data_IF_963924278020
#
_entry.id   IF_963924278020
#
_cell.length_a   1.000
_cell.length_b   1.000
_cell.length_c   1.000
_cell.angle_alpha   90.00
_cell.angle_beta   90.00
_cell.angle_gamma   90.00
#
_symmetry.space_group_name_H-M   'P 1'
#
loop_
_entity.id
_entity.type
_entity.pdbx_description
1 polymer ?
#
# COMPACT_ATOMS: atom_id res chain seq x y z
N UNK A 1 -3.22 32.92 -26.70
CA UNK A 1 -4.19 31.69 -26.49
C UNK A 1 -5.31 32.33 -25.28
N UNK A 2 -6.18 32.26 -25.56
CA UNK A 2 -6.74 33.49 -24.31
C UNK A 2 -6.63 32.63 -22.92
N UNK A 3 -5.94 33.91 -22.22
CA UNK A 3 -6.42 34.54 -20.99
C UNK A 3 -6.92 33.92 -19.64
N UNK A 4 -7.44 32.66 -20.07
CA UNK A 4 -8.00 32.22 -19.05
C UNK A 4 -7.61 31.60 -17.65
N UNK A 5 -7.72 31.46 -16.41
CA UNK A 5 -6.76 31.27 -15.39
C UNK A 5 -6.90 28.99 -15.35
N UNK A 6 -6.26 28.82 -14.68
CA UNK A 6 -6.47 26.80 -14.72
C UNK A 6 -8.11 26.84 -13.63
N UNK A 7 -8.16 27.74 -12.82
CA UNK A 7 -9.52 27.89 -11.83
C UNK A 7 -10.62 28.25 -13.05
N UNK A 8 -10.74 29.29 -13.44
CA UNK A 8 -11.30 29.87 -14.35
C UNK A 8 -12.21 28.32 -14.97
N UNK A 9 -11.10 27.46 -16.17
CA UNK A 9 -11.64 26.49 -16.68
C UNK A 9 -12.11 25.20 -16.09
N UNK A 10 -11.64 25.14 -15.11
CA UNK A 10 -12.20 24.00 -14.09
C UNK A 10 -13.53 24.31 -13.37
N UNK A 11 -13.49 25.79 -13.16
CA UNK A 11 -14.73 26.18 -12.90
C UNK A 11 -16.26 26.00 -13.99
N UNK A 12 -15.70 25.57 -14.70
CA UNK A 12 -17.31 25.42 -16.34
C UNK A 12 -17.40 24.02 -15.37
N UNK A 13 -16.38 23.39 -15.76
CA UNK A 13 -16.77 21.80 -15.59
C UNK A 13 -17.19 21.46 -14.08
N UNK A 14 -16.96 22.40 -13.27
CA UNK A 14 -17.58 21.68 -11.92
C UNK A 14 -18.73 23.07 -11.48
N UNK A 15 -19.38 23.61 -12.43
CA UNK A 15 -20.52 24.56 -12.47
C UNK A 15 -21.66 23.67 -12.49
N UNK A 16 -21.38 22.02 -13.23
CA UNK A 16 -22.36 20.80 -13.06
C UNK A 16 -21.42 19.50 -12.65
N UNK A 17 -20.19 19.06 -12.36
CA UNK A 17 -19.55 18.15 -11.81
C UNK A 17 -18.90 18.55 -10.40
N UNK A 18 -19.81 18.86 -9.51
CA UNK A 18 -19.47 19.13 -7.70
C UNK A 18 -19.25 17.98 -6.73
N UNK A 19 -20.15 17.06 -7.33
CA UNK A 19 -20.69 15.72 -6.62
C UNK A 19 -19.45 14.59 -6.95
N UNK A 20 -20.23 13.46 -5.60
CA UNK A 20 -19.54 12.19 -5.59
C UNK A 20 -17.89 12.65 -5.68
N UNK A 21 -17.40 11.52 -6.44
CA UNK A 21 -15.55 11.68 -5.71
C UNK A 21 -14.71 13.11 -6.32
N UNK A 22 -15.68 14.24 -6.71
CA UNK A 22 -14.92 15.49 -6.86
C UNK A 22 -15.44 16.39 -5.63
N UNK A 23 -16.62 16.09 -4.55
CA UNK A 23 -16.05 16.82 -3.62
C UNK A 23 -15.29 17.85 -2.86
N UNK A 24 -13.88 17.00 -2.81
CA UNK A 24 -13.16 17.17 -2.33
C UNK A 24 -11.86 17.99 -3.11
N UNK A 25 -12.49 18.14 -4.47
CA UNK A 25 -11.14 19.14 -5.24
C UNK A 25 -10.71 20.42 -4.87
N UNK A 26 -11.81 21.03 -4.46
CA UNK A 26 -10.92 22.42 -3.69
C UNK A 26 -9.70 22.30 -2.91
N UNK A 27 -9.57 20.96 -2.36
CA UNK A 27 -8.43 20.66 -1.54
C UNK A 27 -7.53 19.89 -1.58
N UNK A 28 -7.61 19.30 -3.07
CA UNK A 28 -6.58 18.05 -3.67
C UNK A 28 -5.48 18.68 -3.97
N UNK A 29 -4.35 17.71 -3.89
CA UNK A 29 -3.19 18.20 -4.81
C UNK A 29 -3.30 18.12 -6.09
N UNK A 30 -3.85 17.96 -6.71
CA UNK A 30 -3.82 18.36 -7.96
C UNK A 30 -4.49 19.68 -8.26
N UNK A 31 -5.89 20.19 -7.57
CA UNK A 31 -6.10 21.52 -7.58
C UNK A 31 -4.88 22.64 -7.18
N UNK A 32 -4.37 22.09 -6.09
CA UNK A 32 -3.17 23.05 -5.30
C UNK A 32 -2.04 23.01 -6.41
N UNK A 33 -1.89 21.86 -7.56
CA UNK A 33 -0.27 22.08 -8.53
C UNK A 33 -1.36 22.72 -9.70
N UNK A 34 -2.14 23.23 -9.81
CA UNK A 34 -2.67 23.95 -10.93
C UNK A 34 -3.27 23.32 -12.00
N UNK A 35 -3.59 21.92 -11.84
CA UNK A 35 -4.12 21.07 -12.77
C UNK A 35 -5.64 21.57 -13.56
N UNK A 36 -5.85 21.48 -14.95
CA UNK A 36 -7.10 21.56 -15.27
C UNK A 36 -7.86 20.38 -15.40
N UNK A 37 -8.80 20.18 -15.55
CA UNK A 37 -10.01 18.77 -15.77
C UNK A 37 -9.43 18.97 -17.26
N UNK A 38 -9.36 19.21 -17.83
CA UNK A 38 -8.89 18.48 -19.31
C UNK A 38 -7.59 18.39 -19.41
N UNK A 39 -6.63 18.46 -18.56
CA UNK A 39 -5.17 17.55 -18.55
C UNK A 39 -5.48 16.14 -18.75
N UNK A 40 -6.03 15.51 -18.19
CA UNK A 40 -6.67 14.07 -18.13
C UNK A 40 -7.80 13.48 -18.81
N UNK A 41 -8.29 14.62 -18.67
CA UNK A 41 -10.17 14.21 -19.79
C UNK A 41 -10.23 14.88 -20.82
N UNK A 42 -10.54 14.13 -21.76
CA UNK A 42 -11.44 14.94 -23.30
C UNK A 42 -12.64 14.83 -23.24
N UNK A 43 -13.32 15.43 -23.87
CA UNK A 43 -14.60 15.70 -24.24
C UNK A 43 -15.24 15.70 -25.51
N UNK A 44 -13.94 15.85 -26.17
CA UNK A 44 -14.03 15.66 -28.00
C UNK A 44 -13.26 14.28 -28.74
N UNK A 45 -13.11 13.28 -27.75
CA UNK A 45 -12.01 11.79 -27.42
C UNK A 45 -12.28 10.71 -26.50
N UNK A 46 -12.34 9.67 -27.14
CA UNK A 46 -12.79 8.71 -25.92
C UNK A 46 -11.53 9.05 -25.06
N UNK A 47 -12.00 9.15 -23.69
CA UNK A 47 -11.82 9.49 -22.68
C UNK A 47 -10.57 8.21 -22.10
N UNK A 48 -9.35 8.27 -22.00
CA UNK A 48 -8.22 7.28 -21.81
C UNK A 48 -8.34 7.25 -20.19
N UNK A 49 -8.25 8.56 -19.10
CA UNK A 49 -7.87 7.79 -17.97
C UNK A 49 -9.52 7.60 -17.26
N UNK A 50 -10.51 7.75 -17.96
CA UNK A 50 -11.79 6.68 -16.94
C UNK A 50 -11.69 5.15 -17.32
N UNK A 51 -11.40 5.50 -18.99
CA UNK A 51 -10.96 3.42 -19.38
C UNK A 51 -9.89 2.73 -18.39
N UNK A 52 -9.82 1.56 -18.05
CA UNK A 52 -9.35 0.80 -16.94
C UNK A 52 -7.83 0.44 -17.34
N UNK A 53 -8.42 0.48 -18.85
CA UNK A 53 -6.81 -0.16 -19.82
C UNK A 53 -5.78 0.93 -19.99
N UNK A 54 -6.22 1.99 -20.19
CA UNK A 54 -5.43 3.44 -20.24
C UNK A 54 -5.46 4.05 -19.20
N UNK A 55 -6.01 4.37 -18.41
CA UNK A 55 -5.94 4.89 -17.16
C UNK A 55 -4.16 5.41 -16.86
N UNK A 56 -3.72 4.24 -16.05
CA UNK A 56 -2.38 3.50 -15.94
C UNK A 56 -1.04 4.87 -16.87
N UNK A 57 -1.30 4.71 -17.66
CA UNK A 57 -0.18 5.67 -18.81
C UNK A 57 -0.41 7.12 -18.42
N UNK A 58 -1.75 7.84 -18.54
CA UNK A 58 -2.20 9.14 -18.03
C UNK A 58 -1.62 8.98 -17.05
N UNK A 59 -1.62 8.54 -15.60
CA UNK A 59 -1.18 8.81 -14.64
C UNK A 59 0.62 8.63 -14.49
N UNK A 60 0.71 7.99 -15.46
CA UNK A 60 2.83 7.65 -15.22
C UNK A 60 3.08 8.99 -16.19
N UNK A 61 2.60 9.54 -16.95
CA UNK A 61 2.78 10.46 -17.31
C UNK A 61 3.90 11.99 -16.59
N UNK A 62 3.14 11.97 -14.88
CA UNK A 62 3.77 12.78 -14.23
C UNK A 62 4.52 11.76 -12.84
N UNK A 63 3.30 10.93 -12.57
CA UNK A 63 4.35 10.07 -11.75
C UNK A 63 4.80 8.91 -12.22
N UNK A 64 6.06 9.05 -12.36
CA UNK A 64 7.40 8.23 -13.38
C UNK A 64 8.08 7.32 -12.24
N UNK A 65 8.03 8.30 -10.92
CA UNK A 65 8.63 7.28 -9.68
C UNK A 65 7.72 6.01 -9.26
N UNK A 66 6.10 6.32 -9.76
CA UNK A 66 5.47 5.16 -9.07
C UNK A 66 5.34 4.36 -10.11
N UNK A 67 5.34 4.66 -11.39
CA UNK A 67 5.71 4.03 -12.89
C UNK A 67 6.62 3.24 -12.67
N UNK A 68 7.71 3.06 -12.02
CA UNK A 68 9.00 2.63 -12.29
C UNK A 68 8.88 1.57 -10.96
N UNK A 69 8.38 1.57 -9.70
CA UNK A 69 7.85 0.72 -8.57
C UNK A 69 7.34 -0.44 -9.23
N UNK A 70 6.20 -0.06 -10.32
CA UNK A 70 5.67 -1.36 -10.79
C UNK A 70 6.21 -2.31 -11.12
N UNK A 71 7.74 -1.74 -11.77
CA UNK A 71 8.46 -2.90 -12.73
C UNK A 71 9.39 -3.50 -11.36
N UNK A 72 8.98 -3.34 -9.98
CA UNK A 72 9.93 -4.32 -9.15
C UNK A 72 9.27 -5.58 -9.17
N UNK A 73 10.44 -6.74 -8.93
CA UNK A 73 9.89 -8.18 -8.51
C UNK A 73 8.39 -8.71 -7.91
N UNK A 74 8.20 -7.44 -6.58
CA UNK A 74 7.18 -7.52 -6.07
C UNK A 74 5.95 -6.58 -6.31
N UNK A 75 4.74 -6.44 -6.85
CA UNK A 75 3.97 -5.42 -7.40
C UNK A 75 2.47 -5.93 -7.04
N UNK A 76 1.68 -5.05 -6.88
CA UNK A 76 0.62 -5.33 -7.32
C UNK A 76 -0.09 -4.95 -8.68
N UNK A 77 -0.93 -5.77 -9.81
CA UNK A 77 -0.91 -6.45 -11.21
C UNK A 77 -1.21 -5.67 -11.74
N UNK A 78 0.00 -3.86 -11.54
CA UNK A 78 -0.85 -2.40 -11.97
C UNK A 78 -0.44 -2.44 -13.53
N UNK A 79 0.45 -2.88 -13.87
CA UNK A 79 0.93 -3.47 -15.49
C UNK A 79 0.41 -4.42 -16.12
N UNK A 80 -0.48 -5.09 -15.61
CA UNK A 80 -2.06 -5.93 -16.23
C UNK A 80 -2.66 -5.09 -16.11
N UNK A 81 -3.28 -4.52 -15.69
CA UNK A 81 -4.36 -3.42 -15.14
C UNK A 81 -5.33 -3.81 -14.94
N UNK A 82 -5.08 -4.93 -14.00
CA UNK A 82 -6.24 -5.76 -13.52
C UNK A 82 -6.44 -4.63 -11.82
N UNK A 83 -5.26 -4.40 -11.11
CA UNK A 83 -5.55 -3.57 -10.31
C UNK A 83 -5.25 -1.86 -10.85
N UNK A 84 -5.86 -0.79 -10.66
CA UNK A 84 -5.55 0.37 -11.65
C UNK A 84 -5.22 1.40 -10.16
N UNK A 85 -5.01 2.68 -10.91
CA UNK A 85 -4.66 3.70 -9.93
C UNK A 85 -6.04 4.21 -9.14
N UNK A 86 -7.09 4.38 -9.68
CA UNK A 86 -8.36 4.53 -9.32
C UNK A 86 -9.01 3.65 -8.31
N UNK A 87 -8.80 2.58 -8.12
CA UNK A 87 -9.27 1.26 -7.44
C UNK A 87 -8.93 1.54 -6.28
N UNK A 88 -7.94 2.52 -5.81
CA UNK A 88 -7.20 2.56 -4.32
C UNK A 88 -6.98 4.23 -4.13
N UNK A 89 -6.75 5.32 -5.43
CA UNK A 89 -7.21 6.39 -5.36
C UNK A 89 -8.25 6.97 -5.70
N UNK A 90 -8.66 8.37 -5.36
CA UNK A 90 -9.36 9.24 -5.77
C UNK A 90 -8.36 10.52 -6.34
N UNK A 91 -8.16 11.00 -7.42
CA UNK A 91 -7.76 11.67 -8.40
C UNK A 91 -8.37 13.15 -7.79
N UNK A 92 -9.41 13.75 -7.87
CA UNK A 92 -10.18 14.39 -7.65
C UNK A 92 -9.54 15.00 -6.21
N UNK A 93 -9.14 14.34 -5.15
CA UNK A 93 -9.10 14.26 -3.98
C UNK A 93 -10.27 13.83 -2.74
N UNK A 94 -9.77 13.68 -1.63
CA UNK A 94 -10.96 12.94 -0.88
C UNK A 94 -10.11 13.37 0.90
N UNK A 95 -10.81 12.55 1.37
CA UNK A 95 -10.25 12.91 2.57
C UNK A 95 -9.61 12.05 3.60
N UNK A 96 -9.09 11.12 2.28
CA UNK A 96 -8.10 9.69 3.43
C UNK A 96 -6.57 10.30 3.09
N UNK A 97 -5.72 9.65 3.58
CA UNK A 97 -4.53 10.36 3.30
C UNK A 97 -4.22 9.93 2.19
N UNK A 98 -3.02 10.81 1.37
CA UNK A 98 -2.37 10.40 0.02
C UNK A 98 -3.92 10.35 -1.07
N UNK A 99 -5.14 11.23 -0.68
CA UNK A 99 -6.33 11.14 -1.46
C UNK A 99 -6.76 9.53 -2.03
N UNK A 100 -6.67 8.78 -0.95
CA UNK A 100 -7.06 7.21 -0.68
C UNK A 100 -8.76 7.26 -0.67
N UNK A 101 -9.34 6.39 -1.47
CA UNK A 101 -10.91 6.58 -1.76
C UNK A 101 -11.28 6.21 0.07
N UNK A 102 -10.47 5.49 0.78
CA UNK A 102 -11.44 5.19 2.21
C UNK A 102 -10.87 6.02 2.78
N UNK A 103 -10.97 6.35 4.17
CA UNK A 103 -10.71 7.35 5.53
C UNK A 103 -8.74 6.49 6.08
N UNK A 104 -8.90 5.61 5.83
CA UNK A 104 -7.17 5.07 6.40
C UNK A 104 -7.24 3.73 5.70
N UNK A 105 -5.61 4.13 5.85
CA UNK A 105 -4.88 2.77 4.76
C UNK A 105 -5.45 1.29 4.71
N UNK A 106 -5.84 1.13 5.93
CA UNK A 106 -6.34 -0.12 6.21
C UNK A 106 -8.17 -0.23 5.61
N UNK A 107 -8.53 0.33 6.25
CA UNK A 107 -9.58 0.21 5.23
C UNK A 107 -9.68 0.40 3.65
N UNK A 108 -8.96 0.94 3.52
CA UNK A 108 -8.76 1.30 1.58
C UNK A 108 -8.01 -0.92 1.13
N UNK A 109 -6.78 -0.89 2.02
CA UNK A 109 -6.79 -2.24 1.47
C UNK A 109 -8.23 -2.99 1.81
N UNK A 110 -8.62 -3.27 2.99
CA UNK A 110 -9.64 -4.47 3.08
C UNK A 110 -10.65 -4.62 2.29
N UNK A 111 -10.91 -3.19 1.39
CA UNK A 111 -11.88 -3.43 0.00
C UNK A 111 -11.54 -4.74 -1.17
N UNK A 112 -10.39 -4.62 -0.80
CA UNK A 112 -9.76 -6.29 -1.69
C UNK A 112 -9.18 -7.39 -0.33
N UNK A 113 -8.89 -7.09 0.59
CA UNK A 113 -7.98 -8.33 1.59
C UNK A 113 -8.62 -8.29 2.57
N UNK A 114 -10.01 -8.68 2.75
CA UNK A 114 -11.02 -8.25 3.56
C UNK A 114 -10.82 -9.38 4.64
N UNK A 115 -10.11 -10.35 4.49
CA UNK A 115 -9.50 -11.85 5.32
C UNK A 115 -8.50 -11.03 6.60
N UNK A 116 -7.80 -9.87 5.72
CA UNK A 116 -7.35 -9.22 6.78
C UNK A 116 -7.47 -8.25 7.62
N UNK A 117 -9.18 -7.94 8.15
CA UNK A 117 -9.84 -6.96 8.93
C UNK A 117 -9.89 -8.11 10.09
N UNK A 118 -9.29 -7.29 11.50
CA UNK A 118 -10.01 -7.83 12.23
C UNK A 118 -11.31 -7.37 12.79
N UNK A 119 -12.19 -7.86 13.76
CA UNK A 119 -11.09 -7.80 15.28
C UNK A 119 -10.18 -9.47 15.13
N UNK A 120 -8.94 -9.73 15.23
CA UNK A 120 -8.69 -10.85 15.87
C UNK A 120 -8.54 -11.35 17.41
N UNK A 121 -8.39 -12.43 17.56
CA UNK A 121 -8.23 -12.96 19.24
C UNK A 121 -6.89 -12.18 19.64
N UNK A 122 -6.03 -12.65 18.54
CA UNK A 122 -4.46 -12.49 18.48
C UNK A 122 -4.16 -11.30 17.54
N UNK A 123 -4.17 -9.47 18.07
CA UNK A 123 -3.74 -9.05 16.67
C UNK A 123 -2.51 -9.33 16.58
N UNK A 124 -1.78 -8.75 15.80
CA UNK A 124 -0.14 -8.45 15.32
C UNK A 124 -0.36 -6.48 15.20
N UNK A 125 -0.28 -6.17 16.31
CA UNK A 125 -0.08 -4.71 16.55
C UNK A 125 -0.08 -3.89 15.27
N UNK A 126 1.11 -3.73 14.72
CA UNK A 126 1.40 -3.31 13.12
C UNK A 126 0.60 -3.12 12.28
N UNK A 127 -0.19 -4.47 12.28
CA UNK A 127 -0.64 -5.00 11.10
C UNK A 127 -2.37 -4.18 10.90
N UNK A 128 -2.88 -4.25 12.48
CA UNK A 128 -4.52 -3.53 12.69
C UNK A 128 -3.95 -1.68 12.36
N UNK A 129 -2.86 -1.21 12.92
CA UNK A 129 -2.53 0.28 12.33
C UNK A 129 -2.34 0.70 11.75
N UNK A 130 -1.05 -0.03 10.61
CA UNK A 130 -1.17 0.44 9.50
C UNK A 130 -0.35 -0.17 8.26
N UNK A 131 -0.43 -0.98 7.53
CA UNK A 131 -0.23 -2.16 6.18
C UNK A 131 1.02 -1.37 5.82
N UNK A 132 1.21 -0.09 5.96
CA UNK A 132 2.51 0.60 5.27
C UNK A 132 3.76 0.76 6.04
N UNK A 133 3.70 0.07 7.86
CA UNK A 133 4.97 -0.26 8.51
C UNK A 133 5.32 -1.58 7.71
N UNK A 134 5.11 -2.47 7.12
CA UNK A 134 5.79 -3.37 6.32
C UNK A 134 5.41 -3.80 5.32
N UNK A 135 4.40 -2.83 4.43
CA UNK A 135 4.11 -2.96 2.67
C UNK A 135 4.56 -1.84 2.23
N UNK A 136 5.38 -1.94 1.30
CA UNK A 136 5.43 -0.50 0.35
C UNK A 136 4.23 -1.35 -1.22
N UNK A 137 3.31 -0.44 -1.35
CA UNK A 137 1.59 -1.34 -2.01
C UNK A 137 2.18 -1.05 -3.34
N UNK A 138 2.94 0.46 -3.89
CA UNK A 138 3.10 -0.02 -5.43
C UNK A 138 4.27 -0.74 -5.89
N UNK A 139 4.92 -1.10 -5.06
CA UNK A 139 6.52 -2.17 -5.22
C UNK A 139 7.22 -2.05 -4.99
N UNK A 140 7.90 -3.60 -4.15
CA UNK A 140 8.78 -3.74 -3.88
C UNK A 140 10.00 -4.90 -3.96
N UNK A 141 11.45 -4.58 -4.61
CA UNK A 141 12.19 -5.95 -4.52
C UNK A 141 11.99 -6.86 -3.31
N UNK A 142 11.10 -6.96 -2.37
CA UNK A 142 10.91 -8.28 -1.63
C UNK A 142 10.03 -8.22 -1.59
N UNK A 143 9.82 -9.81 -1.81
CA UNK A 143 8.43 -10.90 -1.89
C UNK A 143 7.37 -10.10 -1.27
N UNK A 144 6.14 -9.94 -1.16
CA UNK A 144 4.68 -9.81 -0.80
C UNK A 144 4.88 -8.22 -0.82
N UNK A 145 5.42 -7.01 -1.63
CA UNK A 145 5.66 -5.89 -1.14
C UNK A 145 6.21 -5.53 -0.04
N UNK A 146 6.97 -6.10 0.77
CA UNK A 146 7.79 -5.94 1.98
C UNK A 146 9.01 -4.60 1.71
N UNK A 147 8.49 -3.69 2.78
CA UNK A 147 9.38 -2.90 2.72
C UNK A 147 11.02 -3.18 3.02
N UNK A 148 11.73 -4.56 3.74
CA UNK A 148 12.76 -4.78 3.73
C UNK A 148 12.70 -6.07 3.87
N UNK A 149 13.58 -6.67 3.76
CA UNK A 149 13.77 -8.47 3.58
C UNK A 149 13.38 -8.99 5.06
N UNK A 150 12.45 -10.05 5.29
CA UNK A 150 11.67 -10.43 6.28
C UNK A 150 12.23 -10.85 7.81
N UNK A 151 13.11 -11.87 8.19
CA UNK A 151 14.41 -11.58 8.94
C UNK A 151 14.92 -10.18 9.88
N UNK A 152 15.22 -9.17 8.82
CA UNK A 152 15.46 -7.68 9.00
C UNK A 152 13.96 -6.54 9.64
N UNK A 153 12.94 -7.05 8.56
CA UNK A 153 11.80 -6.40 8.69
C UNK A 153 11.17 -6.75 10.64
N UNK A 154 11.04 -8.08 10.83
CA UNK A 154 10.91 -8.82 11.96
C UNK A 154 11.52 -7.86 13.18
N UNK A 155 12.95 -8.18 12.81
CA UNK A 155 13.84 -7.22 14.13
C UNK A 155 13.82 -6.02 14.56
N UNK A 156 12.68 -4.91 13.40
CA UNK A 156 12.52 -3.99 13.40
C UNK A 156 11.94 -3.14 15.29
N UNK A 157 10.77 -4.18 15.31
CA UNK A 157 10.55 -4.24 16.69
C UNK A 157 10.97 -5.57 18.03
N UNK A 158 11.11 -6.59 17.16
CA UNK A 158 11.48 -7.71 18.01
C UNK A 158 13.28 -8.20 18.22
N UNK A 159 12.96 -6.82 19.55
CA UNK A 159 15.17 -6.54 19.28
C UNK A 159 15.42 -7.84 20.31
N UNK A 160 14.55 -8.26 21.57
CA UNK A 160 14.98 -9.68 22.45
C UNK A 160 13.76 -10.61 21.77
N UNK A 161 14.40 -11.57 20.94
CA UNK A 161 13.25 -12.57 20.56
C UNK A 161 13.67 -14.01 21.24
N UNK A 162 12.71 -14.40 22.83
CA UNK A 162 12.93 -15.42 23.27
C UNK A 162 11.49 -16.08 23.45
N UNK A 163 12.07 -17.37 22.86
CA UNK A 163 10.65 -18.20 23.38
C UNK A 163 9.75 -18.22 24.06
N UNK A 164 8.85 -17.85 24.62
CA UNK A 164 7.73 -18.11 25.86
C UNK A 164 8.23 -19.99 26.73
N UNK A 165 8.67 -19.73 27.80
CA UNK A 165 8.53 -21.23 28.45
C UNK A 165 10.22 -21.18 28.80
N UNK A 166 11.17 -20.10 28.20
CA UNK A 166 12.63 -20.72 28.64
C UNK A 166 13.39 -21.08 27.43
N UNK A 167 12.44 -21.76 26.39
CA UNK A 167 13.12 -22.23 25.36
C UNK A 167 14.46 -20.96 24.31
N UNK A 168 15.57 -21.76 23.97
CA UNK A 168 16.26 -20.71 23.10
C UNK A 168 15.79 -20.26 21.58
N UNK A 169 15.47 -19.44 21.89
CA UNK A 169 14.98 -18.36 20.59
C UNK A 169 16.25 -17.98 19.94
N UNK A 170 16.14 -17.42 18.39
CA UNK A 170 16.78 -15.91 18.21
C UNK A 170 16.96 -14.88 18.98
N UNK A 171 18.27 -14.71 19.60
CA UNK A 171 17.87 -13.32 20.32
C UNK A 171 18.65 -11.83 19.47
N UNK A 172 19.59 -12.09 18.58
CA UNK A 172 20.03 -11.33 17.48
C UNK A 172 19.91 -12.38 16.44
N UNK A 173 19.12 -11.78 15.58
CA UNK A 173 19.75 -12.13 13.85
C UNK A 173 21.31 -11.69 13.13
N UNK A 174 21.03 -10.56 13.30
CA UNK A 174 22.53 -10.22 12.81
C UNK A 174 23.80 -10.29 13.72
N UNK A 175 24.07 -11.57 14.36
CA UNK A 175 25.32 -11.96 15.14
C UNK A 175 26.42 -12.82 14.49
N UNK A 176 27.13 -12.32 13.52
CA UNK A 176 28.35 -12.85 12.74
C UNK A 176 29.18 -13.60 13.60
N UNK A 177 29.64 -13.39 14.99
CA UNK A 177 30.38 -14.18 15.93
C UNK A 177 29.48 -15.57 16.30
N UNK A 178 28.27 -15.66 16.11
CA UNK A 178 27.29 -17.12 16.61
C UNK A 178 27.69 -18.29 15.41
N UNK A 179 28.15 -19.38 16.24
CA UNK A 179 28.58 -20.46 15.30
C UNK A 179 27.62 -21.39 15.02
N UNK A 180 26.11 -21.24 15.77
CA UNK A 180 25.28 -22.19 15.52
C UNK A 180 24.43 -22.40 14.52
N UNK A 181 24.92 -23.24 13.77
CA UNK A 181 24.52 -23.77 12.42
C UNK A 181 23.03 -23.78 11.67
N UNK A 182 22.09 -23.92 12.85
CA UNK A 182 20.60 -24.11 12.69
C UNK A 182 19.99 -22.47 12.22
N UNK A 183 20.92 -21.41 12.63
CA UNK A 183 20.47 -19.85 12.49
C UNK A 183 19.90 -19.46 11.16
N UNK A 184 20.84 -20.80 9.90
CA UNK A 184 20.14 -20.87 8.46
C UNK A 184 18.67 -20.63 7.96
N UNK A 185 18.27 -21.31 8.88
CA UNK A 185 16.56 -21.36 9.16
C UNK A 185 15.63 -20.08 9.05
N UNK A 186 16.27 -19.19 9.97
CA UNK A 186 15.60 -18.33 9.83
C UNK A 186 16.59 -16.72 8.43
N UNK A 187 17.29 -17.16 8.09
CA UNK A 187 17.88 -16.44 6.96
C UNK A 187 17.26 -16.60 5.51
N UNK A 188 16.32 -18.05 5.35
CA UNK A 188 16.34 -18.56 4.25
C UNK A 188 15.01 -19.25 3.70
N UNK A 189 14.39 -19.21 2.96
CA UNK A 189 13.39 -19.42 2.63
C UNK A 189 11.73 -18.61 3.35
N UNK A 190 10.91 -18.85 4.16
CA UNK A 190 9.84 -17.86 4.95
C UNK A 190 10.18 -17.93 6.10
N UNK A 191 11.60 -17.85 6.48
CA UNK A 191 12.67 -17.43 7.71
C UNK A 191 11.72 -17.32 9.34
N UNK A 192 10.95 -16.57 9.32
CA UNK A 192 10.56 -16.01 10.81
C UNK A 192 8.82 -16.45 10.86
N UNK A 193 8.40 -16.67 9.04
CA UNK A 193 7.29 -17.34 9.21
C UNK A 193 7.11 -18.28 8.72
N UNK A 194 7.95 -18.98 8.83
CA UNK A 194 7.98 -20.61 8.79
C UNK A 194 7.33 -21.41 9.76
N UNK A 195 7.87 -20.60 11.29
CA UNK A 195 7.11 -20.94 12.40
C UNK A 195 5.59 -19.86 12.49
N UNK A 196 5.97 -18.75 12.53
CA UNK A 196 5.27 -17.39 12.77
C UNK A 196 3.91 -17.68 11.66
N UNK A 197 3.07 -18.12 11.38
CA UNK A 197 2.55 -18.14 9.36
C UNK A 197 1.28 -17.37 9.54
N UNK A 198 1.02 -16.61 10.91
CA UNK A 198 -0.41 -15.82 10.93
C UNK A 198 -0.15 -14.42 11.79
N UNK A 199 1.18 -14.00 10.59
CA UNK A 199 1.82 -12.39 10.91
C UNK A 199 0.86 -11.52 10.86
N UNK A 200 -0.65 -11.38 10.56
CA UNK A 200 -1.64 -10.73 10.33
C UNK A 200 -2.50 -10.83 11.46
N UNK A 201 -2.31 -11.65 12.30
CA UNK A 201 -3.43 -12.06 13.38
C UNK A 201 -3.94 -13.40 13.54
N UNK A 202 -4.53 -13.97 14.77
CA UNK A 202 -5.04 -15.25 14.75
C UNK A 202 -5.94 -15.19 15.72
N UNK A 203 -7.11 -16.03 15.73
CA UNK A 203 -8.30 -16.21 16.65
C UNK A 203 -8.56 -17.72 16.61
N UNK A 204 -6.78 -18.45 17.14
CA UNK A 204 -6.98 -19.57 17.64
C UNK A 204 -6.59 -19.04 19.13
N UNK A 205 -6.75 -19.91 20.15
CA UNK A 205 -6.59 -19.63 21.61
C UNK A 205 -5.74 -19.79 21.80
N UNK A 206 -4.64 -20.70 21.51
CA UNK A 206 -3.16 -20.55 21.58
C UNK A 206 -2.33 -20.14 20.66
N UNK A 207 -3.00 -18.66 20.00
CA UNK A 207 -2.51 -17.64 18.70
C UNK A 207 -1.33 -16.51 19.25
N UNK A 208 -1.29 -16.30 20.40
CA UNK A 208 -0.84 -14.84 20.54
C UNK A 208 0.94 -14.89 20.34
N UNK A 209 1.34 -16.24 20.18
CA UNK A 209 2.86 -16.28 19.17
C UNK A 209 2.40 -15.98 17.76
N UNK A 210 1.24 -15.91 17.14
CA UNK A 210 1.21 -15.94 15.62
C UNK A 210 1.40 -17.32 15.11
N UNK A 211 1.36 -18.16 15.35
CA UNK A 211 2.14 -19.86 15.04
C UNK A 211 1.07 -19.94 14.20
N UNK A 212 -0.36 -20.18 14.86
CA UNK A 212 -1.56 -20.79 14.27
C UNK A 212 -2.83 -20.13 14.44
#
# INVERSE_FOLDING_TARGET
RYGESVEQRNNICLSCHKSGDRMHWLSSTNEAEDLACVSCHSIHQPNDVIERTTQTEVCFECHKDIRSQTFRASTHPIRENKVICSDCHNAHGSAGPSSLKQFTVNENCYSCHAEKRGPFLWEHYPASEDCTLCHRVHGSNHQALLNKPGPQLCQQCHADISAGGGRRHISNFLDFNDADRNRARFKVGMNCANCHSKIHGSNHPSGAALQR
#
